data_IF_073011693767
#
_entry.id   IF_073011693767
#
_cell.length_a   1.000
_cell.length_b   1.000
_cell.length_c   1.000
_cell.angle_alpha   90.00
_cell.angle_beta   90.00
_cell.angle_gamma   90.00
#
_symmetry.space_group_name_H-M   'P 1'
#
loop_
_entity.id
_entity.type
_entity.pdbx_description
1 polymer ?
#
# COMPACT_ATOMS: atom_id res chain seq x y z
N UNK A 1 5.15 4.16 12.95
CA UNK A 1 4.52 5.55 12.98
C UNK A 1 5.57 5.83 11.35
N UNK A 2 4.88 6.41 10.62
CA UNK A 2 5.92 7.41 9.72
C UNK A 2 6.38 8.48 9.68
N UNK A 3 7.82 8.65 9.90
CA UNK A 3 8.60 9.90 10.45
C UNK A 3 9.08 10.07 8.74
N UNK A 4 9.80 11.34 8.82
CA UNK A 4 10.52 12.24 7.45
C UNK A 4 11.69 13.20 8.25
N UNK A 5 12.58 12.47 8.28
CA UNK A 5 13.66 13.92 8.67
C UNK A 5 13.81 14.94 7.14
N UNK A 6 13.32 16.24 7.33
CA UNK A 6 13.60 17.39 6.50
C UNK A 6 14.96 17.51 6.72
N UNK A 7 16.16 17.73 6.27
CA UNK A 7 17.19 18.49 5.59
C UNK A 7 17.74 19.79 4.78
N UNK A 8 18.09 21.00 5.36
CA UNK A 8 18.05 22.35 4.07
C UNK A 8 17.08 23.02 3.99
N UNK A 9 15.70 22.68 4.94
CA UNK A 9 14.71 23.04 5.01
C UNK A 9 13.57 22.60 3.57
N UNK A 10 14.00 21.42 2.80
CA UNK A 10 13.55 21.64 1.72
C UNK A 10 12.02 20.54 2.07
N UNK A 11 11.30 21.47 1.98
CA UNK A 11 9.71 20.75 2.42
C UNK A 11 9.18 20.36 1.56
N UNK A 12 9.29 20.42 0.39
CA UNK A 12 8.56 20.18 -0.34
C UNK A 12 8.96 19.06 -1.05
N UNK A 13 10.20 18.39 -1.24
CA UNK A 13 10.87 17.29 -1.49
C UNK A 13 10.41 16.16 -0.06
N UNK A 14 10.20 16.63 1.16
CA UNK A 14 9.74 15.86 2.35
C UNK A 14 8.62 15.84 2.12
N UNK A 15 7.37 16.47 1.98
CA UNK A 15 6.25 16.00 1.44
C UNK A 15 6.47 14.90 0.17
N UNK A 16 6.91 14.93 -0.82
CA UNK A 16 6.84 14.22 -2.17
C UNK A 16 7.20 12.50 -1.47
N UNK A 17 8.60 12.65 -0.30
CA UNK A 17 8.88 11.36 0.08
C UNK A 17 7.86 10.82 1.31
N UNK A 18 7.30 11.24 1.64
CA UNK A 18 5.97 11.41 2.78
C UNK A 18 4.90 10.32 1.94
N UNK A 19 4.39 11.45 0.86
CA UNK A 19 3.74 10.63 0.01
C UNK A 19 3.76 9.06 -0.55
N UNK A 20 5.25 9.52 -1.24
CA UNK A 20 5.74 7.98 -1.38
C UNK A 20 6.07 6.57 -0.41
N UNK A 21 6.41 6.95 0.44
CA UNK A 21 6.59 6.34 2.27
C UNK A 21 5.22 5.73 1.93
N UNK A 22 4.24 6.20 2.40
CA UNK A 22 3.22 6.11 2.96
C UNK A 22 1.87 5.10 2.06
N UNK A 23 2.50 5.52 0.32
CA UNK A 23 2.08 4.63 -0.81
C UNK A 23 2.61 3.32 -0.39
N UNK A 24 3.39 3.41 0.10
CA UNK A 24 4.35 2.07 -0.29
C UNK A 24 4.16 1.15 0.78
N UNK A 25 3.79 2.01 1.96
CA UNK A 25 3.11 1.08 3.55
C UNK A 25 1.82 0.54 3.08
N UNK A 26 0.73 1.02 2.17
CA UNK A 26 -0.59 0.99 1.88
C UNK A 26 -1.31 1.59 2.55
N UNK A 27 -0.91 2.70 3.43
CA UNK A 27 -1.90 3.26 4.30
C UNK A 27 -2.96 3.71 3.84
N UNK A 28 -2.98 4.56 2.28
CA UNK A 28 -4.21 4.96 1.59
C UNK A 28 -5.00 4.03 1.34
N UNK A 29 -4.70 2.44 1.28
CA UNK A 29 -5.45 1.30 0.46
C UNK A 29 -6.01 0.81 1.89
N UNK A 30 -5.14 0.61 2.92
CA UNK A 30 -6.10 0.49 4.64
C UNK A 30 -7.38 0.68 4.53
N UNK A 31 -6.75 2.32 4.72
CA UNK A 31 -7.89 3.30 4.75
C UNK A 31 -9.17 3.52 4.18
N UNK A 32 -9.15 2.99 2.70
CA UNK A 32 -10.22 2.40 1.78
C UNK A 32 -10.81 1.47 1.92
N UNK A 33 -10.29 0.21 2.74
CA UNK A 33 -10.77 -1.27 3.40
C UNK A 33 -11.93 -0.74 3.95
N UNK A 34 -10.94 -0.02 5.49
CA UNK A 34 -11.92 0.29 6.26
C UNK A 34 -12.55 1.02 6.64
N UNK A 35 -13.63 1.71 5.31
CA UNK A 35 -14.35 3.02 5.67
C UNK A 35 -15.86 2.29 6.13
N UNK A 36 -15.33 1.06 5.32
CA UNK A 36 -17.24 0.21 5.70
C UNK A 36 -16.88 -1.06 6.30
N UNK A 37 -18.01 -1.49 7.33
CA UNK A 37 -18.00 -3.17 7.56
C UNK A 37 -17.70 -4.11 6.24
N UNK A 38 -16.82 -4.84 6.03
CA UNK A 38 -17.16 -5.75 5.11
C UNK A 38 -16.95 -7.40 5.68
N UNK A 39 -18.09 -7.63 5.29
CA UNK A 39 -18.56 -9.06 5.99
C UNK A 39 -17.42 -10.22 5.52
N UNK A 40 -17.10 -11.06 6.63
CA UNK A 40 -16.56 -12.26 6.55
C UNK A 40 -16.47 -12.94 5.16
N UNK A 41 -17.39 -13.00 4.63
CA UNK A 41 -17.27 -13.47 3.66
C UNK A 41 -16.72 -12.93 2.05
N UNK A 42 -17.05 -12.06 2.40
CA UNK A 42 -16.45 -10.65 1.17
C UNK A 42 -15.09 -10.80 1.26
N UNK A 43 -14.75 -10.29 2.28
CA UNK A 43 -13.44 -10.36 3.23
C UNK A 43 -12.33 -11.71 2.66
N UNK A 44 -12.82 -12.84 2.84
CA UNK A 44 -12.07 -14.23 2.25
C UNK A 44 -12.28 -14.57 0.69
N UNK A 45 -13.51 -13.92 0.25
CA UNK A 45 -12.44 -14.14 -1.25
C UNK A 45 -11.84 -13.00 -2.06
N UNK A 46 -11.93 -11.35 -0.96
CA UNK A 46 -11.06 -10.29 -1.54
C UNK A 46 -9.72 -10.71 -1.04
N UNK A 47 -9.21 -11.61 -0.29
CA UNK A 47 -8.02 -11.74 0.45
C UNK A 47 -7.48 -13.34 -0.75
N UNK A 48 -8.38 -14.17 -1.18
CA UNK A 48 -8.03 -14.89 -1.55
C UNK A 48 -7.47 -14.52 -3.43
N UNK A 49 -8.30 -13.79 -4.03
CA UNK A 49 -8.42 -12.87 -5.42
C UNK A 49 -6.94 -11.69 -5.09
N UNK A 50 -6.80 -11.00 -4.09
CA UNK A 50 -5.25 -10.88 -4.03
C UNK A 50 -3.70 -11.27 -4.05
N UNK A 51 -4.41 -12.46 -3.08
CA UNK A 51 -3.44 -13.25 -3.27
C UNK A 51 -2.63 -13.85 -4.13
N UNK A 52 -3.90 -13.82 -5.39
CA UNK A 52 -3.78 -14.52 -6.94
C UNK A 52 -2.95 -14.09 -7.83
N UNK A 53 -3.34 -12.27 -7.10
CA UNK A 53 -2.99 -11.40 -8.33
C UNK A 53 -1.05 -11.03 -7.87
N UNK A 54 -0.78 -11.10 -6.54
CA UNK A 54 0.13 -11.04 -5.88
C UNK A 54 1.39 -12.29 -6.44
N UNK A 55 0.58 -13.44 -6.55
CA UNK A 55 1.27 -14.40 -7.16
C UNK A 55 1.82 -14.34 -8.88
N UNK A 56 0.43 -14.07 -8.67
CA UNK A 56 0.57 -13.75 -10.59
C UNK A 56 2.03 -12.71 -10.91
N UNK A 57 1.75 -11.60 -10.42
CA UNK A 57 2.91 -10.56 -10.53
C UNK A 57 4.24 -10.66 -10.46
N UNK A 58 4.56 -11.49 -8.94
CA UNK A 58 5.88 -12.51 -8.92
C UNK A 58 6.39 -13.60 -9.93
N UNK A 59 5.64 -14.15 -10.11
CA UNK A 59 6.23 -15.04 -11.48
C UNK A 59 6.48 -14.06 -12.55
N UNK A 60 5.75 -13.27 -13.03
CA UNK A 60 6.33 -12.38 -14.16
C UNK A 60 7.21 -11.56 -14.01
N UNK A 61 7.53 -11.31 -12.79
CA UNK A 61 9.24 -10.36 -12.84
C UNK A 61 10.22 -11.57 -12.20
N UNK A 62 9.98 -12.92 -12.17
CA UNK A 62 11.23 -13.72 -12.13
C UNK A 62 10.85 -14.95 -13.65
N UNK A 63 10.20 -14.35 -14.67
CA UNK A 63 10.43 -15.03 -15.67
C UNK A 63 11.15 -14.13 -16.98
N UNK A 64 10.98 -12.33 -16.59
CA UNK A 64 11.93 -11.89 -17.39
C UNK A 64 12.93 -12.01 -16.31
#
# INVERSE_FOLDING_TARGET
MVEINVRDNNVEQALRALKKKMQREGIFRELKLRRHYEKPSEKRVRVNQEAKRRMRKLRKKYSD
#
